data_IF_400558347436
#
_entry.id   IF_400558347436
#
_cell.length_a   1.000
_cell.length_b   1.000
_cell.length_c   1.000
_cell.angle_alpha   90.00
_cell.angle_beta   90.00
_cell.angle_gamma   90.00
#
_symmetry.space_group_name_H-M   'P 1'
#
loop_
_entity.id
_entity.type
_entity.pdbx_description
1 polymer ?
#
# COMPACT_ATOMS: atom_id res chain seq x y z
N UNK A 1 24.42 17.27 28.89
CA UNK A 1 22.92 17.05 29.04
C UNK A 1 23.72 15.21 28.47
N UNK A 2 23.71 14.52 28.95
CA UNK A 2 23.93 13.13 27.99
C UNK A 2 22.26 12.37 27.48
N UNK A 3 22.05 12.68 26.25
CA UNK A 3 21.21 11.57 25.79
C UNK A 3 20.68 10.24 26.32
N UNK A 4 19.81 9.99 27.14
CA UNK A 4 19.22 9.00 27.60
C UNK A 4 19.58 7.64 26.35
N UNK A 5 20.39 7.15 26.17
CA UNK A 5 20.51 5.66 25.84
C UNK A 5 19.28 4.75 25.70
N UNK A 6 18.15 4.84 25.42
CA UNK A 6 16.74 3.97 25.30
C UNK A 6 17.88 2.84 24.47
N UNK A 7 17.13 1.49 25.15
CA UNK A 7 17.22 0.34 24.19
C UNK A 7 17.43 0.28 22.33
N UNK A 8 18.59 0.17 22.01
CA UNK A 8 18.24 0.01 20.52
C UNK A 8 17.83 -0.48 19.65
N UNK A 9 17.21 -0.58 18.48
CA UNK A 9 16.69 -0.80 17.74
C UNK A 9 16.35 -2.27 17.90
N UNK A 10 15.25 -3.27 18.18
CA UNK A 10 15.29 -4.81 18.69
C UNK A 10 14.72 -5.54 17.50
N UNK A 11 15.18 -7.06 17.06
CA UNK A 11 14.62 -7.73 16.29
C UNK A 11 12.77 -7.61 15.73
N UNK A 12 12.03 -7.26 16.82
CA UNK A 12 10.66 -6.46 16.63
C UNK A 12 10.31 -5.54 15.64
N UNK A 13 10.94 -3.94 15.94
CA UNK A 13 11.61 -3.08 15.23
C UNK A 13 11.90 -3.55 13.38
N UNK A 14 12.73 -4.21 13.44
CA UNK A 14 13.03 -4.78 11.84
C UNK A 14 12.13 -5.27 10.97
N UNK A 15 11.28 -6.19 11.96
CA UNK A 15 10.10 -6.87 11.43
C UNK A 15 9.23 -6.04 11.15
N UNK A 16 8.93 -4.89 12.04
CA UNK A 16 7.77 -3.91 11.80
C UNK A 16 7.83 -3.12 10.62
N UNK A 17 9.44 -2.87 10.17
CA UNK A 17 9.72 -1.78 9.38
C UNK A 17 9.49 -2.76 7.66
N UNK A 18 9.88 -4.14 7.79
CA UNK A 18 9.62 -4.79 7.05
C UNK A 18 7.99 -5.30 6.03
N UNK A 19 7.39 -5.05 7.66
CA UNK A 19 5.72 -5.30 6.63
C UNK A 19 5.21 -3.93 6.65
N UNK A 20 5.97 -2.74 6.63
CA UNK A 20 5.44 -1.17 6.30
C UNK A 20 5.79 -1.47 4.72
N UNK A 21 6.69 -1.88 4.44
CA UNK A 21 7.44 -1.42 3.60
C UNK A 21 6.73 -2.34 2.24
N UNK A 22 6.39 -3.84 2.95
CA UNK A 22 5.62 -4.59 1.91
C UNK A 22 4.41 -4.13 2.19
N UNK A 23 3.56 -3.83 2.65
CA UNK A 23 2.42 -2.98 2.68
C UNK A 23 2.61 -1.68 2.02
N UNK A 24 3.22 -0.83 1.63
CA UNK A 24 3.30 0.33 0.87
C UNK A 24 3.98 -0.47 -0.86
N UNK A 25 4.55 -1.45 -0.83
CA UNK A 25 4.63 -2.37 -1.96
C UNK A 25 3.15 -3.00 -2.64
N UNK A 26 2.04 -3.52 -1.88
CA UNK A 26 0.91 -3.36 -2.00
C UNK A 26 0.03 -2.07 -2.54
N UNK A 27 0.44 -1.23 -1.55
CA UNK A 27 -0.43 0.15 -1.90
C UNK A 27 -0.08 0.70 -3.39
N UNK A 28 0.94 0.53 -3.72
CA UNK A 28 1.75 0.96 -5.15
C UNK A 28 1.02 -0.06 -6.46
N UNK A 29 1.27 -1.07 -5.54
CA UNK A 29 0.37 -2.02 -7.08
C UNK A 29 -1.17 -1.84 -6.87
N UNK A 30 -1.60 -1.63 -6.00
CA UNK A 30 -3.42 -1.47 -5.62
C UNK A 30 -3.59 -0.19 -6.89
N UNK A 31 -2.53 0.61 -6.80
CA UNK A 31 -3.15 2.29 -7.34
C UNK A 31 -2.34 2.46 -9.07
N UNK A 32 -1.76 0.80 -9.66
CA UNK A 32 -1.69 0.74 -11.09
C UNK A 32 -2.81 1.05 -11.83
N UNK A 33 -4.26 0.63 -11.39
CA UNK A 33 -5.54 0.85 -12.24
C UNK A 33 -5.89 1.95 -12.54
N UNK A 34 -5.56 2.46 -11.73
CA UNK A 34 -6.01 3.92 -12.02
C UNK A 34 -5.35 4.76 -13.57
N UNK A 35 -6.33 4.92 -14.26
CA UNK A 35 -6.13 5.56 -15.62
C UNK A 35 -5.40 6.67 -15.64
N UNK A 36 -5.74 7.81 -14.90
CA UNK A 36 -5.11 9.11 -14.76
C UNK A 36 -3.82 8.86 -13.77
N UNK A 37 -2.47 9.50 -14.47
CA UNK A 37 -1.41 9.68 -13.73
C UNK A 37 -1.07 10.44 -12.90
N UNK A 38 -1.99 11.90 -12.94
CA UNK A 38 -1.82 12.56 -12.04
C UNK A 38 -2.32 12.11 -10.45
N UNK A 39 -3.76 11.59 -10.46
CA UNK A 39 -4.78 11.23 -9.67
C UNK A 39 -4.04 9.87 -8.72
N UNK A 40 -3.43 9.23 -9.71
CA UNK A 40 -2.23 8.42 -9.01
C UNK A 40 -1.35 8.85 -8.47
N UNK A 41 -0.45 9.52 -8.92
CA UNK A 41 0.41 10.30 -8.23
C UNK A 41 0.32 10.82 -6.65
N UNK A 42 -0.62 11.47 -6.88
CA UNK A 42 -1.90 12.34 -5.31
C UNK A 42 -2.12 10.94 -4.62
N UNK A 43 -2.28 10.15 -5.08
CA UNK A 43 -2.94 8.80 -3.89
C UNK A 43 -1.73 8.35 -3.12
N UNK A 44 -0.86 8.06 -4.80
CA UNK A 44 0.64 7.66 -3.89
C UNK A 44 1.19 8.42 -2.76
N UNK A 45 1.04 9.99 -3.20
CA UNK A 45 2.12 10.84 -2.14
C UNK A 45 0.99 10.71 -0.96
N UNK A 46 -0.13 10.93 -0.67
CA UNK A 46 -1.20 10.23 0.06
C UNK A 46 -0.71 9.13 1.47
N UNK A 47 -0.81 8.12 0.57
CA UNK A 47 -0.47 6.97 1.26
C UNK A 47 1.26 6.82 1.74
N UNK A 48 1.75 7.33 0.94
CA UNK A 48 3.54 7.79 1.55
C UNK A 48 3.79 8.70 3.12
N UNK A 49 2.69 9.90 2.73
CA UNK A 49 2.77 10.60 3.75
C UNK A 49 2.20 10.25 5.30
N UNK A 50 1.32 9.30 5.09
CA UNK A 50 1.03 8.18 6.30
C UNK A 50 2.23 6.86 7.05
N UNK A 51 2.92 6.56 6.03
CA UNK A 51 4.33 6.14 6.58
C UNK A 51 5.46 6.94 6.74
N UNK A 52 5.92 8.28 6.01
CA UNK A 52 6.55 9.32 6.66
C UNK A 52 6.51 9.37 8.07
N UNK A 53 4.74 9.47 8.81
CA UNK A 53 4.93 10.16 10.18
C UNK A 53 5.30 8.56 10.50
N UNK A 54 6.01 7.71 10.17
CA UNK A 54 6.34 6.69 11.30
C UNK A 54 8.26 6.93 11.25
N UNK A 55 8.71 8.00 10.48
CA UNK A 55 9.75 7.33 9.82
C UNK A 55 10.96 7.76 11.49
N UNK A 56 10.60 8.34 12.81
CA UNK A 56 11.91 8.71 13.70
C UNK A 56 10.88 7.97 14.87
N UNK A 57 9.39 7.13 14.62
CA UNK A 57 9.11 6.49 15.52
C UNK A 57 10.00 4.92 16.15
N UNK A 58 10.14 5.10 17.09
CA UNK A 58 10.98 3.87 17.31
C UNK A 58 9.49 2.83 19.22
N UNK A 59 8.69 3.70 19.05
CA UNK A 59 7.44 3.52 19.57
C UNK A 59 6.54 1.70 19.58
N UNK A 60 6.54 0.93 19.65
CA UNK A 60 6.25 -0.51 18.93
C UNK A 60 4.90 -0.15 18.51
N UNK A 61 4.10 -0.33 19.51
CA UNK A 61 2.75 -0.17 19.86
C UNK A 61 2.22 0.57 18.46
N UNK A 62 2.38 2.04 18.41
CA UNK A 62 2.56 2.97 17.60
C UNK A 62 2.74 2.33 16.15
N UNK A 63 3.79 2.10 15.60
CA UNK A 63 4.32 1.78 14.58
C UNK A 63 3.14 0.31 14.31
N UNK A 64 2.86 -0.63 15.25
CA UNK A 64 1.90 -1.56 14.98
C UNK A 64 0.09 -1.02 14.39
N UNK A 65 -0.21 -0.04 15.18
CA UNK A 65 -1.51 0.85 14.87
C UNK A 65 -1.40 1.28 14.05
N UNK A 66 -0.81 2.17 13.70
CA UNK A 66 -0.37 2.50 12.42
C UNK A 66 -0.34 1.35 10.89
N UNK A 67 0.27 0.46 11.10
CA UNK A 67 0.44 -0.67 10.22
C UNK A 67 -0.90 -1.41 10.34
N UNK A 68 -2.36 -1.56 11.50
CA UNK A 68 -2.95 -1.94 10.94
C UNK A 68 -3.88 -0.76 10.28
N UNK A 69 -3.51 0.19 10.94
CA UNK A 69 -4.98 1.00 10.20
C UNK A 69 -4.41 1.79 8.91
N UNK A 70 -3.21 2.13 8.48
CA UNK A 70 -2.95 1.68 6.82
C UNK A 70 -3.35 0.70 5.99
N UNK A 71 -3.09 -0.77 6.27
CA UNK A 71 -3.73 -1.61 5.75
C UNK A 71 -5.64 -1.70 5.70
N UNK A 72 -5.80 -1.23 6.69
CA UNK A 72 -7.32 -0.78 6.63
C UNK A 72 -8.00 0.40 6.02
N UNK A 73 -7.48 1.36 6.16
CA UNK A 73 -7.30 2.49 5.10
C UNK A 73 -7.24 2.01 3.39
N UNK A 74 -5.85 1.23 2.96
CA UNK A 74 -6.27 -0.04 1.61
C UNK A 74 -7.26 -0.19 1.30
N UNK A 75 -7.55 -1.41 2.45
CA UNK A 75 -8.28 -2.30 2.29
C UNK A 75 -9.91 -1.78 1.94
N UNK A 76 -10.07 -0.07 2.08
CA UNK A 76 -11.27 0.30 2.36
C UNK A 76 -11.34 1.41 0.26
N UNK A 77 -9.91 1.40 0.16
CA UNK A 77 -9.91 1.98 -1.26
C UNK A 77 -9.77 1.23 -2.27
N UNK A 78 -9.49 -0.27 -1.80
CA UNK A 78 -9.00 -1.18 -3.13
C UNK A 78 -10.17 -1.16 -3.75
N UNK A 79 -11.31 -1.42 -3.58
CA UNK A 79 -12.74 -1.37 -4.17
C UNK A 79 -12.93 -0.45 -5.42
N UNK A 80 -13.06 0.83 -4.79
CA UNK A 80 -12.73 2.20 -5.66
C UNK A 80 -11.85 2.17 -6.46
N UNK A 81 -10.49 2.25 -6.08
CA UNK A 81 -9.58 2.34 -7.16
C UNK A 81 -9.73 0.95 -8.39
N UNK A 82 -10.00 -0.07 -8.38
CA UNK A 82 -10.27 -1.14 -9.26
C UNK A 82 -11.67 -0.71 -9.83
N UNK A 83 -12.32 0.27 -9.73
CA UNK A 83 -13.78 0.24 -10.71
C UNK A 83 -13.78 1.51 -10.94
N UNK A 84 -12.66 2.57 -10.62
CA UNK A 84 -11.89 3.13 -11.35
C UNK A 84 -11.21 2.98 -12.57
N UNK A 85 -10.57 1.81 -12.60
CA UNK A 85 -10.13 1.44 -13.69
C UNK A 85 -10.87 0.95 -14.89
N UNK A 86 -12.30 0.51 -14.13
CA UNK A 86 -13.19 -0.05 -15.63
C UNK A 86 -13.68 1.09 -16.08
N UNK A 87 -13.95 2.72 -15.71
CA UNK A 87 -14.85 3.63 -16.21
C UNK A 87 -14.28 4.90 -17.04
N UNK A 88 -13.25 5.08 -17.43
CA UNK A 88 -12.52 5.92 -17.94
C UNK A 88 -12.51 5.89 -19.48
N UNK A 89 -11.79 5.11 -19.63
CA UNK A 89 -11.88 4.51 -21.60
C UNK A 89 -12.71 3.57 -22.11
N UNK A 90 -14.10 4.17 -22.82
CA UNK A 90 -14.73 2.92 -23.49
C UNK A 90 -14.11 2.62 -24.61
N UNK A 91 -13.18 1.66 -24.13
CA UNK A 91 -12.50 0.42 -24.79
C UNK A 91 -12.44 -0.53 -24.10
N UNK A 92 -12.90 -1.49 -24.42
CA UNK A 92 -13.36 -3.00 -23.84
C UNK A 92 -11.95 -3.21 -22.37
N UNK A 93 -12.87 -3.41 -21.37
CA UNK A 93 -12.20 -3.94 -20.10
C UNK A 93 -11.54 -5.13 -20.45
N UNK A 94 -9.98 -5.15 -20.73
CA UNK A 94 -9.54 -6.72 -21.00
C UNK A 94 -9.58 -7.49 -19.84
N UNK A 95 -10.66 -8.20 -19.48
CA UNK A 95 -11.14 -9.18 -18.37
C UNK A 95 -10.20 -9.73 -17.89
N UNK A 96 -9.57 -9.48 -16.44
CA UNK A 96 -7.74 -10.05 -16.46
C UNK A 96 -8.75 -12.13 -15.60
N UNK A 97 -7.91 -12.65 -17.05
CA UNK A 97 -8.43 -14.12 -16.53
C UNK A 97 -9.40 -15.09 -16.87
N UNK A 98 -9.32 -14.66 -18.08
CA UNK A 98 -10.07 -16.00 -18.70
C UNK A 98 -9.22 -16.84 -19.00
N UNK A 99 -8.66 -17.94 -18.32
CA UNK A 99 -7.59 -19.28 -18.91
C UNK A 99 -8.42 -19.69 -19.73
N UNK A 100 -7.67 -19.10 -21.40
CA UNK A 100 -8.26 -20.09 -22.32
C UNK A 100 -7.58 -21.28 -22.09
N UNK A 101 -9.05 -22.21 -22.07
CA UNK A 101 -8.68 -23.95 -22.30
C UNK A 101 -9.31 -24.15 -24.01
N UNK A 102 -7.57 -24.31 -24.01
CA UNK A 102 -7.98 -24.75 -25.87
C UNK A 102 -8.20 -25.80 -25.79
N UNK A 103 -9.30 -26.33 -26.27
CA UNK A 103 -9.48 -27.72 -26.45
C UNK A 103 -9.47 -27.99 -28.02
N UNK A 104 -8.13 -28.85 -28.07
CA UNK A 104 -7.73 -29.24 -29.77
C UNK A 104 -8.31 -30.44 -29.62
N UNK A 105 -8.92 -31.27 -30.71
CA UNK A 105 -9.67 -32.31 -31.48
C UNK A 105 -10.89 -33.08 -30.59
#
# INVERSE_FOLDING_TARGET
MPLKSGPGPTLQHFILRAELLQAYRKAVRATRPLPDSHTRRETLDFLRSDLERLRFEYELDKIRSHLSHFNKTLKQMTPSLNLTGLTISGEGAKLIGQKRRNNTF
#
